data_IF_506564212590
#
_entry.id   IF_506564212590
#
_cell.length_a   1.000
_cell.length_b   1.000
_cell.length_c   1.000
_cell.angle_alpha   90.00
_cell.angle_beta   90.00
_cell.angle_gamma   90.00
#
_symmetry.space_group_name_H-M   'P 1'
#
loop_
_entity.id
_entity.type
_entity.pdbx_description
1 polymer ?
#
# COMPACT_ATOMS: atom_id res chain seq x y z
N UNK A 1 14.41 -5.27 -3.49
CA UNK A 1 13.23 -4.61 -3.55
C UNK A 1 12.67 -6.00 -4.35
N UNK A 2 10.63 -5.82 -3.69
CA UNK A 2 10.37 -6.98 -4.94
C UNK A 2 8.79 -6.27 -5.19
N UNK A 3 8.05 -7.04 -6.68
CA UNK A 3 7.23 -6.23 -6.81
C UNK A 3 6.19 -6.86 -6.23
N UNK A 4 4.28 -5.90 -5.77
CA UNK A 4 3.57 -6.54 -5.30
C UNK A 4 2.43 -5.64 -5.69
N UNK A 5 1.06 -6.45 -5.30
CA UNK A 5 -0.01 -6.07 -4.97
C UNK A 5 -0.23 -6.10 -3.73
N UNK A 6 -0.54 -5.16 -3.37
CA UNK A 6 -1.10 -5.23 -1.80
C UNK A 6 -2.30 -4.72 -1.81
N UNK A 7 -3.24 -6.43 -1.18
CA UNK A 7 -4.21 -6.74 -1.28
C UNK A 7 -5.22 -6.51 0.13
N UNK A 8 -6.40 -5.78 0.14
CA UNK A 8 -7.24 -6.02 1.50
C UNK A 8 -7.44 -6.85 1.67
N UNK A 9 -7.58 -7.56 3.19
CA UNK A 9 -7.37 -8.92 3.29
C UNK A 9 -8.66 -8.80 3.58
N UNK A 10 -9.88 -8.41 3.70
CA UNK A 10 -11.08 -8.35 4.32
C UNK A 10 -11.85 -8.33 3.07
N UNK A 11 -11.69 -7.65 2.08
CA UNK A 11 -12.20 -7.95 0.85
C UNK A 11 -10.83 -8.24 -0.23
N UNK A 12 -10.81 -9.26 -1.09
CA UNK A 12 -9.85 -9.57 -1.73
C UNK A 12 -9.95 -9.09 -2.98
N UNK A 13 -11.38 -8.29 -3.49
CA UNK A 13 -11.21 -7.57 -5.16
C UNK A 13 -10.54 -6.52 -4.79
N UNK A 14 -9.88 -5.60 -3.46
CA UNK A 14 -9.62 -4.92 -3.59
C UNK A 14 -8.31 -5.00 -3.02
N UNK A 15 -7.45 -3.66 -3.90
CA UNK A 15 -5.87 -3.11 -3.45
C UNK A 15 -5.43 -1.91 -3.31
N UNK A 16 -4.43 -1.96 -2.49
CA UNK A 16 -3.99 -0.85 -2.43
C UNK A 16 -3.69 0.16 -3.57
N UNK A 17 -4.04 1.30 -4.01
CA UNK A 17 -3.98 1.96 -5.09
C UNK A 17 -3.84 3.54 -4.87
N UNK A 18 -3.81 4.22 -6.02
CA UNK A 18 -3.69 5.39 -6.18
C UNK A 18 -4.88 5.78 -6.97
N UNK A 19 -5.17 7.87 -6.70
CA UNK A 19 -5.96 8.02 -7.77
C UNK A 19 -5.64 8.38 -8.81
N UNK A 20 -4.38 9.21 -9.11
CA UNK A 20 -3.13 9.31 -10.22
C UNK A 20 -1.84 9.17 -9.65
N UNK A 21 -0.86 9.08 -10.96
CA UNK A 21 0.36 8.68 -10.71
C UNK A 21 0.97 10.33 -10.64
N UNK A 22 1.11 11.54 -9.66
CA UNK A 22 1.67 12.64 -9.69
C UNK A 22 1.49 12.49 -8.02
N UNK A 23 2.58 13.71 -8.27
CA UNK A 23 2.73 13.79 -6.23
C UNK A 23 1.70 14.40 -5.89
N UNK A 24 1.04 13.95 -4.69
CA UNK A 24 0.00 14.58 -4.30
C UNK A 24 -1.19 13.72 -4.30
N UNK A 25 -1.02 12.67 -5.20
CA UNK A 25 -2.14 11.61 -5.28
C UNK A 25 -2.96 11.21 -4.32
N UNK A 26 -4.09 10.63 -4.17
CA UNK A 26 -4.25 10.33 -2.88
C UNK A 26 -4.19 8.46 -3.01
N UNK A 27 -4.17 7.75 -1.84
CA UNK A 27 -3.91 6.30 -1.88
C UNK A 27 -5.17 6.19 -1.54
N UNK A 28 -5.53 4.86 -1.79
CA UNK A 28 -7.02 4.83 -1.64
C UNK A 28 -7.55 3.04 -2.30
N UNK A 29 -8.23 2.25 -1.93
CA UNK A 29 -8.36 1.61 -2.02
C UNK A 29 -9.10 1.40 -3.66
N UNK A 30 -8.57 0.38 -4.24
CA UNK A 30 -8.94 0.21 -5.64
C UNK A 30 -9.41 -0.88 -5.88
N UNK A 31 -10.25 -1.23 -7.19
CA UNK A 31 -10.63 -2.52 -7.44
C UNK A 31 -9.21 -3.17 -7.87
N UNK A 32 -9.21 -5.07 -7.63
CA UNK A 32 -8.41 -5.47 -8.09
C UNK A 32 -7.82 -5.57 -9.78
N UNK A 33 -9.30 -5.03 -10.72
CA UNK A 33 -8.78 -4.97 -11.46
C UNK A 33 -8.27 -3.49 -12.68
N UNK A 34 -8.03 -2.74 -11.54
CA UNK A 34 -7.65 -1.29 -11.91
C UNK A 34 -5.93 -1.58 -12.89
N UNK A 35 -5.73 -0.73 -13.62
CA UNK A 35 -4.41 -1.13 -14.41
C UNK A 35 -3.20 -1.04 -13.36
N UNK A 36 -2.67 -1.94 -13.94
CA UNK A 36 -1.32 -1.89 -12.90
C UNK A 36 -0.29 -0.89 -12.43
N UNK A 37 -0.81 0.35 -13.27
CA UNK A 37 0.17 1.53 -13.56
C UNK A 37 -0.83 2.67 -12.24
N UNK A 38 -1.64 2.31 -11.27
CA UNK A 38 -1.94 2.76 -10.48
C UNK A 38 -2.10 1.96 -8.97
N UNK A 39 -1.49 0.67 -8.84
CA UNK A 39 -1.64 -0.40 -8.12
C UNK A 39 -0.84 -1.53 -7.63
N UNK A 40 0.69 -1.35 -8.63
CA UNK A 40 1.64 -2.18 -9.07
C UNK A 40 2.61 -1.33 -7.88
N UNK A 41 3.45 -2.03 -6.24
CA UNK A 41 4.09 -1.59 -5.89
C UNK A 41 5.58 -2.47 -6.00
N UNK A 42 6.67 -1.20 -5.59
CA UNK A 42 7.75 -1.97 -5.27
C UNK A 42 7.65 -1.11 -3.50
N UNK A 43 8.43 -2.61 -2.94
CA UNK A 43 8.45 -3.09 -1.36
C UNK A 43 10.00 -2.97 -1.25
N UNK A 44 10.65 -2.14 -0.46
CA UNK A 44 11.92 -1.96 0.13
C UNK A 44 11.82 -2.52 1.31
N UNK A 45 11.96 -3.58 2.16
CA UNK A 45 12.16 -3.97 3.32
C UNK A 45 13.46 -3.49 4.14
N UNK A 46 14.32 -2.91 3.33
CA UNK A 46 15.26 -2.52 3.83
C UNK A 46 15.34 -0.92 4.73
N UNK A 47 14.60 -0.36 3.37
CA UNK A 47 14.43 0.90 4.18
C UNK A 47 12.81 1.33 4.40
N UNK A 48 12.21 0.23 4.27
CA UNK A 48 10.57 0.93 4.79
C UNK A 48 9.71 1.53 3.86
N UNK A 49 10.86 1.56 2.51
CA UNK A 49 9.86 2.09 1.36
C UNK A 49 8.84 1.40 0.47
N UNK A 50 7.62 2.15 0.35
CA UNK A 50 6.47 1.92 -0.69
C UNK A 50 6.33 2.52 -1.77
N UNK A 51 7.20 2.40 -2.94
CA UNK A 51 7.37 3.08 -4.16
C UNK A 51 6.52 2.78 -5.19
N UNK A 52 5.55 3.91 -5.87
CA UNK A 52 4.78 3.46 -7.05
C UNK A 52 5.52 2.93 -8.51
N UNK A 53 5.27 1.72 -9.05
CA UNK A 53 6.61 1.18 -10.19
C UNK A 53 6.20 2.49 -10.76
N UNK A 54 5.04 2.43 -11.61
CA UNK A 54 4.96 3.49 -12.72
C UNK A 54 5.86 4.32 -12.67
N UNK A 55 5.48 5.30 -11.59
CA UNK A 55 6.81 6.24 -10.99
C UNK A 55 8.20 5.96 -11.43
N UNK A 56 8.54 5.01 -11.47
CA UNK A 56 10.19 4.81 -11.80
C UNK A 56 10.70 4.67 -10.48
N UNK A 57 10.05 4.74 -9.40
CA UNK A 57 10.48 4.58 -7.85
C UNK A 57 10.36 5.97 -7.12
N UNK A 58 10.17 7.21 -7.89
CA UNK A 58 10.30 8.22 -7.72
C UNK A 58 8.71 9.44 -6.84
N UNK A 59 8.25 8.01 -7.10
CA UNK A 59 6.77 8.51 -5.71
C UNK A 59 6.53 7.47 -4.82
N UNK A 60 6.49 7.98 -3.46
CA UNK A 60 6.34 6.95 -2.37
C UNK A 60 5.26 7.28 -1.74
N UNK A 61 4.54 6.10 -0.85
CA UNK A 61 3.23 6.42 -0.46
C UNK A 61 3.44 6.78 1.06
N UNK A 62 3.47 8.11 1.04
CA UNK A 62 3.55 8.68 2.72
C UNK A 62 2.16 9.92 2.92
N UNK A 63 2.69 10.56 4.03
CA UNK A 63 1.84 11.43 4.72
C UNK A 63 2.49 12.70 5.11
N UNK A 64 1.94 13.89 5.24
CA UNK A 64 2.45 14.95 5.63
C UNK A 64 2.39 15.03 6.65
N UNK A 65 1.78 14.28 7.48
CA UNK A 65 1.97 14.30 9.43
C UNK A 65 2.27 12.92 10.05
N UNK A 66 2.96 12.62 10.53
CA UNK A 66 2.61 10.82 11.50
C UNK A 66 1.91 11.31 12.75
N UNK A 67 0.92 11.62 12.34
CA UNK A 67 -0.79 11.53 13.28
C UNK A 67 -1.43 10.55 12.90
N UNK A 68 -2.45 10.45 13.41
CA UNK A 68 -4.17 9.76 13.34
C UNK A 68 -4.59 10.60 12.39
N UNK A 69 -5.70 9.55 11.72
CA UNK A 69 -5.91 10.33 10.61
C UNK A 69 -5.72 11.17 9.49
N UNK A 70 -4.28 10.94 9.28
CA UNK A 70 -3.89 11.61 8.13
C UNK A 70 -3.93 10.89 7.06
N UNK A 71 -4.42 11.33 5.91
CA UNK A 71 -4.42 10.45 4.80
C UNK A 71 -3.30 10.55 4.36
N UNK A 72 -3.28 9.20 3.62
CA UNK A 72 -1.73 8.81 3.08
C UNK A 72 -2.41 9.34 1.29
N UNK A 73 -1.10 9.88 0.73
CA UNK A 73 -0.96 10.18 -0.43
C UNK A 73 0.70 9.63 -1.02
N UNK A 74 0.49 10.04 -2.76
CA UNK A 74 1.63 9.78 -3.28
C UNK A 74 2.76 11.31 -2.63
N UNK A 75 3.59 10.77 -2.39
CA UNK A 75 5.05 12.27 -2.31
C UNK A 75 6.16 11.67 -3.08
N UNK A 76 7.15 12.98 -3.40
CA UNK A 76 8.27 12.60 -4.21
C UNK A 76 8.81 11.90 -2.86
N UNK A 77 9.71 11.19 -3.42
CA UNK A 77 10.53 10.19 -2.80
C UNK A 77 11.93 10.45 -2.36
N UNK A 78 11.83 10.58 -0.76
CA UNK A 78 13.56 10.99 0.41
C UNK A 78 13.42 10.02 1.05
N UNK A 79 14.76 9.73 0.89
CA UNK A 79 15.45 8.15 1.77
C UNK A 79 15.32 8.84 3.29
N UNK A 80 15.28 10.30 3.39
CA UNK A 80 15.05 10.95 4.87
C UNK A 80 14.60 11.45 5.47
N UNK A 81 13.03 11.58 4.64
CA UNK A 81 12.00 11.54 5.04
C UNK A 81 11.23 10.12 5.69
N UNK A 82 11.39 10.61 7.51
CA UNK A 82 10.52 9.47 8.33
C UNK A 82 9.09 9.57 7.61
N UNK A 83 7.80 9.98 7.73
CA UNK A 83 6.69 10.05 6.80
C UNK A 83 6.74 9.28 5.54
N UNK A 84 7.79 8.75 4.95
CA UNK A 84 7.45 7.68 3.54
C UNK A 84 8.01 6.38 4.43
N UNK A 85 8.36 5.88 5.41
CA UNK A 85 9.23 4.95 5.60
C UNK A 85 7.95 4.05 6.82
N UNK A 86 8.15 2.93 6.34
CA UNK A 86 6.48 1.90 7.04
C UNK A 86 7.59 0.24 7.28
N UNK A 87 7.23 0.18 8.34
CA UNK A 87 7.49 -1.19 9.23
C UNK A 87 6.62 -2.65 8.64
N UNK A 88 6.94 -3.60 8.60
CA UNK A 88 6.16 -4.72 7.96
C UNK A 88 6.26 -5.97 8.60
N UNK A 89 7.60 -5.99 9.16
CA UNK A 89 8.06 -7.72 10.16
C UNK A 89 8.14 -7.37 11.06
N UNK A 90 7.80 -6.24 12.11
CA UNK A 90 7.30 -6.32 13.36
C UNK A 90 6.07 -7.01 13.86
N UNK A 91 5.04 -6.64 12.77
CA UNK A 91 3.34 -7.40 12.67
C UNK A 91 3.23 -7.70 11.23
N UNK A 92 3.37 -9.02 11.26
CA UNK A 92 3.21 -9.52 9.77
C UNK A 92 1.64 -9.52 9.09
N UNK A 93 1.41 -9.00 7.80
CA UNK A 93 -0.26 -8.71 7.63
C UNK A 93 -0.35 -7.22 7.97
N UNK A 94 0.88 -6.63 8.62
CA UNK A 94 -0.10 -5.33 8.66
C UNK A 94 1.32 -3.99 8.29
N UNK A 95 0.29 -3.20 8.24
CA UNK A 95 2.32 -1.67 7.45
C UNK A 95 1.77 -0.40 8.38
N UNK A 96 2.80 -0.88 9.78
CA UNK A 96 2.68 0.56 10.41
C UNK A 96 3.75 1.28 9.84
N UNK A 97 3.53 2.63 10.47
CA UNK A 97 4.56 3.82 10.19
C UNK A 97 5.67 3.19 11.14
N UNK A 98 6.58 3.40 10.48
CA UNK A 98 7.96 2.85 10.81
C UNK A 98 8.88 4.03 12.21
N UNK A 99 8.24 5.81 11.84
CA UNK A 99 8.55 6.40 13.10
C UNK A 99 7.65 6.17 14.45
N UNK A 100 6.81 5.84 14.34
CA UNK A 100 5.29 5.38 14.96
C UNK A 100 4.75 4.07 14.91
N UNK A 101 5.34 3.25 15.49
CA UNK A 101 4.80 1.74 15.49
C UNK A 101 3.16 2.10 15.87
N UNK A 102 2.81 3.12 16.77
CA UNK A 102 1.12 2.50 17.17
C UNK A 102 0.51 3.22 16.07
N UNK A 103 0.64 3.66 15.01
CA UNK A 103 0.13 3.92 13.66
C UNK A 103 0.23 3.06 12.54
N UNK A 104 -0.98 2.66 12.09
CA UNK A 104 -0.54 1.69 10.55
C UNK A 104 -1.49 2.04 9.54
N UNK A 105 -1.47 2.15 8.06
CA UNK A 105 -1.95 2.12 7.05
C UNK A 105 -3.32 1.10 6.97
N UNK A 106 -4.30 2.02 7.07
CA UNK A 106 -5.96 1.79 7.45
C UNK A 106 -7.19 2.30 6.57
N UNK A 107 -7.90 1.41 6.30
CA UNK A 107 -8.57 1.11 5.01
C UNK A 107 -9.93 1.64 5.85
N UNK A 108 -10.13 3.20 5.75
CA UNK A 108 -10.95 4.43 6.59
C UNK A 108 -12.23 3.95 6.32
N UNK A 109 -12.93 3.56 7.71
CA UNK A 109 -14.18 2.89 8.24
C UNK A 109 -14.46 1.67 7.65
N UNK A 110 -13.92 1.17 7.24
CA UNK A 110 -13.76 -0.17 6.50
C UNK A 110 -14.81 -0.57 5.49
N UNK A 111 -14.24 0.83 4.54
CA UNK A 111 -15.67 1.08 3.16
C UNK A 111 -14.64 -0.03 2.34
N UNK A 112 -15.66 -0.72 1.79
CA UNK A 112 -15.65 -1.60 0.24
C UNK A 112 -15.79 -1.07 -0.80
N UNK A 113 -15.63 0.52 -1.04
CA UNK A 113 -15.65 1.30 -2.35
C UNK A 113 -14.42 1.24 -3.21
N UNK A 114 -14.47 1.65 -4.68
CA UNK A 114 -13.50 2.20 -5.05
C UNK A 114 -12.85 3.44 -4.59
N UNK A 115 -12.04 3.90 -4.69
CA UNK A 115 -11.61 5.43 -3.83
C UNK A 115 -12.02 5.74 -2.63
N UNK A 116 -11.90 4.46 -2.12
CA UNK A 116 -12.28 4.71 -0.56
C UNK A 116 -10.62 5.47 0.52
N UNK A 117 -10.49 6.34 1.03
CA UNK A 117 -9.31 7.01 1.16
C UNK A 117 -8.77 5.85 2.16
N UNK A 118 -7.23 5.56 2.05
CA UNK A 118 -6.70 5.64 3.04
C UNK A 118 -5.49 6.08 3.78
N UNK A 119 -5.20 5.71 5.18
CA UNK A 119 -5.31 6.89 5.78
C UNK A 119 -4.41 6.03 7.21
N UNK A 120 -3.35 7.34 7.77
CA UNK A 120 -2.93 6.17 8.99
C UNK A 120 -3.74 6.45 10.23
N UNK A 121 -3.83 5.35 10.67
CA UNK A 121 -4.80 4.95 12.21
C UNK A 121 -3.96 4.55 13.44
N UNK A 122 -4.55 4.62 14.25
CA UNK A 122 -4.30 4.01 15.58
C UNK A 122 -4.12 2.13 15.02
N UNK A 123 -3.00 1.97 15.55
CA UNK A 123 -3.02 0.47 15.70
C UNK A 123 -4.10 -0.71 16.49
N UNK A 124 -4.95 -0.99 15.71
CA UNK A 124 -5.88 -1.75 16.86
C UNK A 124 -5.91 -3.27 15.84
N UNK A 125 -5.56 -3.89 15.15
CA UNK A 125 -5.58 -4.95 14.53
C UNK A 125 -7.21 -5.30 13.23
N UNK A 126 -7.80 -4.57 13.63
CA UNK A 126 -9.30 -4.24 13.14
C UNK A 126 -9.04 -4.88 11.83
N UNK A 127 -10.21 -5.68 10.90
CA UNK A 127 -9.83 -5.95 9.38
C UNK A 127 -9.42 -4.81 8.46
N UNK A 128 -9.91 -3.61 8.97
CA UNK A 128 -9.31 -2.34 8.33
C UNK A 128 -7.79 -2.44 7.77
N UNK A 129 -6.87 -3.27 8.66
CA UNK A 129 -5.66 -2.49 8.71
C UNK A 129 -4.96 -3.66 8.08
N UNK A 130 -5.30 -4.81 7.40
CA UNK A 130 -4.94 -6.36 7.72
C UNK A 130 -5.03 -5.89 6.16
N UNK A 131 -3.75 -6.42 5.41
CA UNK A 131 -2.63 -6.57 3.56
C UNK A 131 -2.58 -7.73 3.86
N UNK A 132 -2.72 -8.22 2.89
CA UNK A 132 -1.74 -9.28 1.76
C UNK A 132 -0.94 -8.81 0.73
N UNK A 133 0.49 -8.69 1.30
CA UNK A 133 1.05 -8.55 -0.11
C UNK A 133 1.46 -10.20 -1.00
N UNK A 134 0.85 -9.73 -1.65
CA UNK A 134 0.57 -10.72 -3.35
C UNK A 134 1.87 -10.64 -4.22
N UNK A 135 3.09 -11.11 -4.65
CA UNK A 135 4.48 -10.79 -4.93
C UNK A 135 3.51 -10.68 -7.05
N UNK A 136 4.06 -9.86 -7.44
CA UNK A 136 3.64 -10.15 -8.89
C UNK A 136 4.35 -11.14 -9.56
N UNK A 137 5.54 -11.97 -8.83
CA UNK A 137 5.86 -13.18 -10.07
C UNK A 137 4.85 -14.55 -9.56
N UNK A 138 3.92 -14.29 -8.44
CA UNK A 138 2.97 -15.34 -8.13
C UNK A 138 1.83 -15.31 -8.89
N UNK A 139 1.56 -14.29 -9.62
CA UNK A 139 0.54 -14.15 -10.10
C UNK A 139 0.41 -14.44 -12.13
N UNK A 140 1.77 -14.42 -11.97
CA UNK A 140 2.38 -15.09 -13.74
C UNK A 140 2.19 -16.48 -13.62
N UNK A 141 2.92 -16.66 -12.54
CA UNK A 141 2.86 -18.60 -12.05
C UNK A 141 1.33 -18.65 -12.45
N UNK A 142 0.86 -18.67 -11.40
CA UNK A 142 -0.94 -18.85 -11.03
C UNK A 142 -1.63 -19.08 -13.02
N UNK A 143 -1.17 -17.58 -13.30
CA UNK A 143 -1.97 -17.12 -14.82
C UNK A 143 -1.66 -18.71 -15.87
N UNK A 144 -0.09 -18.91 -15.95
CA UNK A 144 0.17 -19.88 -16.90
C UNK A 144 -0.11 -21.28 -16.57
N UNK A 145 -0.49 -21.95 -14.89
CA UNK A 145 -0.81 -23.02 -14.84
C UNK A 145 -2.00 -23.06 -14.88
N UNK A 146 -3.21 -22.30 -14.95
CA UNK A 146 -4.53 -22.23 -15.32
C UNK A 146 -4.27 -22.05 -16.83
N UNK A 147 -3.64 -21.55 -17.69
CA UNK A 147 -4.02 -21.64 -19.08
C UNK A 147 -3.19 -22.96 -19.41
N UNK A 148 -2.10 -23.89 -19.00
CA UNK A 148 -1.84 -24.90 -19.55
C UNK A 148 -2.85 -26.10 -18.94
N UNK A 149 -3.96 -26.13 -17.95
CA UNK A 149 -4.92 -27.30 -17.76
C UNK A 149 -6.15 -27.26 -18.70
#
# INVERSE_FOLDING_TARGET
>A
MGLYLIEYKQDRNFVLGVKDQQDGAAVVLRKKDTPLRYVLWDLNFDTGAITLNSSGGNLAVGTDRVAPEALLSLKVYNPAIQSQRWEFLKSPGFILSLPDNSLCIDNKTRGTSDGNPVWLFKFNGSPAQQWNFVPLMNLRALEVAENAA
#
